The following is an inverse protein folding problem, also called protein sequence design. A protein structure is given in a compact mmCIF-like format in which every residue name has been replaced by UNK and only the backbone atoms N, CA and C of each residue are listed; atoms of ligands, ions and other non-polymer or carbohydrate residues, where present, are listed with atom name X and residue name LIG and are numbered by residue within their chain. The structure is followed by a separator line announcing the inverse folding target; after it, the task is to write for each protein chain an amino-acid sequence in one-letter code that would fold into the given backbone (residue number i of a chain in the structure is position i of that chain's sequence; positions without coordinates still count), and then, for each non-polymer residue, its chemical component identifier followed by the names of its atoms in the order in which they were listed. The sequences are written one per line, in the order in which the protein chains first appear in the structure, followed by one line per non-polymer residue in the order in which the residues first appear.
data_IF_099905540041
#
_entry.id   IF_099905540041
#
_cell.length_a   1.000
_cell.length_b   1.000
_cell.length_c   1.000
_cell.angle_alpha   90.00
_cell.angle_beta   90.00
_cell.angle_gamma   90.00
#
_symmetry.space_group_name_H-M   'P 1'
#
loop_
_entity.id
_entity.type
_entity.pdbx_description
1 polymer ?
#
# COMPACT_ATOMS: atom_id res chain seq x y z
N UNK A 1 10.67 -3.93 21.44
CA UNK A 1 11.46 -3.73 20.32
C UNK A 1 12.44 -4.15 19.40
N UNK A 2 12.82 -5.01 20.24
CA UNK A 2 13.58 -6.22 20.16
C UNK A 2 12.59 -6.97 19.27
N UNK A 3 11.63 -7.43 19.90
CA UNK A 3 11.28 -8.77 19.16
C UNK A 3 10.65 -8.62 17.84
N UNK A 4 10.69 -7.21 17.20
CA UNK A 4 10.00 -7.31 15.89
C UNK A 4 11.57 -7.80 15.28
N UNK A 5 12.42 -7.22 15.19
CA UNK A 5 13.67 -7.73 14.60
C UNK A 5 14.17 -9.23 14.27
N UNK A 6 13.79 -9.62 15.96
CA UNK A 6 14.14 -11.12 16.20
C UNK A 6 12.98 -12.07 15.00
N UNK A 7 11.61 -11.18 15.07
CA UNK A 7 10.84 -12.23 14.35
C UNK A 7 11.33 -12.04 12.99
N UNK A 8 11.20 -10.82 12.70
CA UNK A 8 11.92 -10.29 11.06
C UNK A 8 13.12 -11.41 10.33
N UNK A 9 14.31 -11.37 11.22
CA UNK A 9 15.62 -12.17 10.98
C UNK A 9 14.98 -14.32 11.23
N UNK A 10 14.07 -14.34 11.91
CA UNK A 10 13.36 -15.75 12.08
C UNK A 10 12.61 -15.89 10.54
N UNK A 11 11.87 -14.80 10.29
CA UNK A 11 11.02 -15.28 9.20
C UNK A 11 11.80 -14.99 7.93
N UNK A 12 13.24 -14.22 7.78
CA UNK A 12 13.52 -14.40 6.76
C UNK A 12 14.55 -15.67 6.32
N UNK A 13 14.78 -16.72 7.41
CA UNK A 13 15.14 -17.68 7.82
C UNK A 13 14.32 -19.31 7.53
N UNK A 14 12.84 -18.55 6.82
CA UNK A 14 11.69 -19.72 6.58
C UNK A 14 11.05 -19.95 8.25
N UNK A 15 10.95 -19.25 9.34
CA UNK A 15 10.22 -19.73 10.17
C UNK A 15 9.12 -18.86 10.16
N UNK A 16 7.77 -19.60 9.34
CA UNK A 16 6.45 -19.84 9.58
C UNK A 16 5.87 -18.86 10.84
N UNK A 17 6.03 -19.36 11.91
CA UNK A 17 5.10 -18.99 13.44
C UNK A 17 5.81 -18.01 13.54
N UNK A 18 7.39 -17.15 13.27
CA UNK A 18 7.43 -15.60 13.24
C UNK A 18 6.81 -14.91 12.26
N UNK A 19 6.79 -15.39 11.10
CA UNK A 19 6.19 -14.89 10.31
C UNK A 19 4.55 -14.35 10.06
N UNK A 20 3.75 -15.77 10.92
CA UNK A 20 2.17 -15.44 11.04
C UNK A 20 2.59 -14.56 12.13
N UNK A 21 2.89 -14.18 13.65
CA UNK A 21 3.10 -13.38 14.19
C UNK A 21 3.28 -11.87 14.26
N UNK A 22 4.23 -12.41 13.05
CA UNK A 22 4.65 -10.66 12.48
C UNK A 22 3.52 -10.41 11.64
N UNK A 23 2.72 -11.25 11.02
CA UNK A 23 1.54 -10.29 10.52
C UNK A 23 0.34 -9.97 10.84
N UNK A 24 -0.12 -10.22 12.47
CA UNK A 24 -0.57 -10.79 13.35
C UNK A 24 -0.50 -9.27 13.90
N UNK A 25 0.50 -8.79 14.29
CA UNK A 25 0.87 -7.71 15.15
C UNK A 25 0.80 -6.54 14.54
N UNK A 26 0.97 -6.89 13.26
CA UNK A 26 0.67 -5.65 11.99
C UNK A 26 -0.44 -5.75 11.59
N UNK A 27 -1.44 -6.26 11.53
CA UNK A 27 -3.13 -6.12 10.77
C UNK A 27 -3.05 -4.80 11.02
N UNK A 28 -3.53 -4.08 12.56
CA UNK A 28 -3.51 -2.81 13.04
C UNK A 28 -2.93 -1.99 12.36
N UNK A 29 -1.89 -1.72 11.98
CA UNK A 29 -1.49 -0.78 11.11
C UNK A 29 -1.54 -0.82 9.48
N UNK A 30 -2.50 -2.09 8.90
CA UNK A 30 -2.71 -2.10 7.52
C UNK A 30 -4.55 -1.87 7.60
N UNK A 31 -5.42 -1.73 8.68
CA UNK A 31 -6.16 -1.64 8.95
C UNK A 31 -6.60 0.58 8.94
N UNK A 32 -5.44 1.09 9.80
CA UNK A 32 -5.14 1.96 9.78
C UNK A 32 -5.15 2.84 8.35
N UNK A 33 -3.75 2.02 7.53
CA UNK A 33 -3.71 2.69 6.45
C UNK A 33 -5.01 2.71 5.47
N UNK A 34 -5.46 1.52 5.49
CA UNK A 34 -6.63 1.58 4.23
C UNK A 34 -8.09 2.28 4.87
N UNK A 35 -8.30 2.70 5.95
CA UNK A 35 -9.19 4.18 6.10
C UNK A 35 -9.11 5.42 5.54
N UNK A 36 -7.60 5.23 5.05
CA UNK A 36 -7.02 6.29 4.13
C UNK A 36 -7.90 6.26 2.41
N UNK A 37 -7.97 4.87 2.19
CA UNK A 37 -8.84 4.82 0.64
C UNK A 37 -10.31 4.72 1.20
N UNK A 38 -10.86 4.60 1.89
CA UNK A 38 -12.29 4.67 1.79
C UNK A 38 -13.22 5.37 0.89
N UNK A 39 -14.22 5.20 0.61
CA UNK A 39 -15.72 5.27 -0.16
C UNK A 39 -14.55 5.99 -2.19
N UNK A 40 -13.51 5.07 -2.49
CA UNK A 40 -13.15 5.32 -3.73
C UNK A 40 -13.62 4.17 -4.29
N UNK A 41 -15.13 3.49 -4.02
CA UNK A 41 -15.85 2.71 -5.10
C UNK A 41 -15.18 1.03 -4.91
N UNK A 42 -14.72 1.04 -4.01
CA UNK A 42 -14.20 -0.70 -3.05
C UNK A 42 -14.58 -0.70 -1.94
N UNK A 43 -14.71 -2.12 -1.44
CA UNK A 43 -15.57 -2.38 0.01
C UNK A 43 -13.82 -2.55 0.94
N UNK A 44 -13.58 -1.77 1.71
CA UNK A 44 -12.72 -1.58 3.03
C UNK A 44 -12.07 -3.03 2.81
N UNK A 45 -12.69 -4.24 2.89
CA UNK A 45 -12.16 -5.50 3.25
C UNK A 45 -11.59 -6.25 1.74
N UNK A 46 -11.72 -5.95 1.29
CA UNK A 46 -11.00 -5.57 -0.24
C UNK A 46 -9.35 -4.89 -0.54
N UNK A 47 -9.93 -4.06 0.22
CA UNK A 47 -8.73 -2.69 0.42
C UNK A 47 -7.91 -3.63 1.20
N UNK A 48 -8.22 -3.99 2.29
CA UNK A 48 -7.56 -4.64 3.38
C UNK A 48 -6.76 -5.95 3.04
N UNK A 49 -7.46 -6.66 2.39
CA UNK A 49 -6.58 -7.90 2.00
C UNK A 49 -5.43 -7.25 0.67
N UNK A 50 -5.49 -6.58 -0.35
CA UNK A 50 -4.57 -5.89 -1.17
C UNK A 50 -3.82 -5.17 -0.12
N UNK A 51 -3.73 -4.25 0.89
CA UNK A 51 -3.06 -3.96 1.98
C UNK A 51 -2.28 -4.91 2.48
N UNK A 52 -2.82 -6.04 3.00
CA UNK A 52 -1.75 -7.43 3.57
C UNK A 52 -1.11 -7.99 2.91
N UNK A 53 -1.45 -8.07 1.63
CA UNK A 53 -0.06 -8.52 0.71
C UNK A 53 0.80 -7.41 0.45
N UNK A 54 0.72 -5.82 0.55
CA UNK A 54 1.79 -5.06 0.71
C UNK A 54 2.22 -5.39 2.18
N UNK A 55 1.47 -6.11 3.39
CA UNK A 55 2.46 -6.06 4.21
C UNK A 55 3.65 -7.48 4.30
N UNK A 56 3.04 -8.50 3.64
CA UNK A 56 3.79 -9.23 3.31
C UNK A 56 4.98 -9.46 2.62
N UNK A 57 4.94 -8.82 1.32
CA UNK A 57 5.77 -8.00 0.69
C UNK A 57 7.33 -6.80 1.29
N UNK A 58 6.10 -6.21 2.67
CA UNK A 58 7.00 -5.44 3.37
C UNK A 58 8.12 -6.42 4.45
N UNK A 59 7.37 -7.41 4.79
CA UNK A 59 8.64 -8.51 5.92
C UNK A 59 9.14 -9.19 5.37
N UNK A 60 8.99 -9.31 3.88
CA UNK A 60 9.88 -10.41 3.11
C UNK A 60 11.17 -9.66 2.24
N UNK A 61 10.84 -8.31 2.58
CA UNK A 61 12.23 -7.15 1.77
C UNK A 61 12.81 -5.97 2.88
N UNK A 62 12.20 -6.25 3.60
CA UNK A 62 12.50 -5.11 5.04
C UNK A 62 14.05 -5.58 5.05
N UNK A 63 15.01 -4.58 4.86
CA UNK A 63 16.88 -5.11 5.37
C UNK A 63 16.51 -4.57 6.78
N UNK A 64 17.22 -5.64 7.56
CA UNK A 64 17.66 -5.14 9.05
C UNK A 64 18.31 -4.39 9.04
N UNK A 65 19.56 -3.96 7.83
CA UNK A 65 20.86 -3.39 8.35
C UNK A 65 19.66 -1.59 7.74
N UNK A 66 18.71 -1.50 7.70
CA UNK A 66 18.28 -0.38 8.30
C UNK A 66 18.08 0.38 9.42
N UNK A 67 18.54 1.46 9.60
CA UNK A 67 18.40 2.29 11.06
C UNK A 67 17.06 3.20 10.96
N UNK A 68 15.85 2.39 10.46
CA UNK A 68 15.09 2.65 10.72
C UNK A 68 13.72 2.02 11.37
N UNK A 69 12.40 1.97 12.17
CA UNK A 69 11.83 1.49 12.52
C UNK A 69 11.32 0.62 10.89
N UNK A 70 10.40 -0.99 11.30
CA UNK A 70 9.70 -1.58 10.23
C UNK A 70 8.64 -1.18 9.80
N UNK A 71 7.45 0.10 10.24
CA UNK A 71 6.93 0.52 10.07
C UNK A 71 7.18 1.61 9.40
N UNK A 72 8.35 2.16 9.39
CA UNK A 72 8.53 3.27 8.37
C UNK A 72 8.37 2.60 6.81
N UNK A 73 9.14 1.46 6.72
CA UNK A 73 9.22 0.92 5.31
C UNK A 73 7.51 0.32 5.32
N UNK A 74 6.77 0.24 6.12
CA UNK A 74 6.10 -1.00 5.65
C UNK A 74 4.31 0.00 5.12
N UNK A 75 4.69 1.16 5.94
CA UNK A 75 3.68 2.43 5.47
C UNK A 75 3.80 2.39 4.14
N UNK A 76 4.55 3.17 3.41
CA UNK A 76 4.79 3.50 1.81
C UNK A 76 4.44 2.18 1.40
N UNK A 77 4.87 0.67 1.73
CA UNK A 77 4.60 -0.35 0.95
C UNK A 77 3.49 -1.02 0.92
N UNK A 78 2.52 -0.53 1.93
CA UNK A 78 1.70 -1.02 1.78
C UNK A 78 -0.02 0.11 1.38
N UNK A 79 0.81 1.27 1.37
CA UNK A 79 -0.26 2.17 0.77
C UNK A 79 0.32 2.20 -0.59
N UNK A 80 1.55 1.83 -1.19
CA UNK A 80 1.72 1.55 -2.71
C UNK A 80 0.93 0.50 -3.33
N UNK A 81 0.86 -0.54 -2.52
CA UNK A 81 -0.22 -1.82 -3.53
C UNK A 81 -1.20 -1.04 -2.86
N UNK A 82 -2.11 -0.60 -2.19
CA UNK A 82 -3.44 -0.54 -2.61
C UNK A 82 -3.45 0.61 -3.72
N UNK A 83 -2.74 1.64 -3.59
CA UNK A 83 -2.83 2.83 -4.79
C UNK A 83 -2.38 2.27 -6.34
N UNK A 84 -2.10 0.85 -6.33
CA UNK A 84 -1.53 0.17 -7.62
C UNK A 84 -2.76 -0.66 -7.83
N UNK A 85 -3.50 -1.24 -7.11
CA UNK A 85 -4.64 -2.37 -7.20
C UNK A 85 -5.45 -0.68 -7.49
N UNK A 86 -6.13 0.01 -6.78
CA UNK A 86 -7.38 1.14 -7.26
C UNK A 86 -6.77 1.96 -8.65
N UNK A 87 -5.34 1.57 -8.94
CA UNK A 87 -5.36 2.81 -10.78
C UNK A 87 -5.35 1.43 -11.55
N UNK A 88 -5.14 0.54 -11.48
CA UNK A 88 -5.12 -0.57 -12.39
C UNK A 88 -6.66 -1.44 -12.84
N UNK A 89 -7.15 -0.97 -11.50
CA UNK A 89 -8.78 -1.74 -11.47
C UNK A 89 -9.74 -0.61 -12.22
N UNK A 90 -10.66 -1.46 -12.62
CA UNK A 90 -12.09 -0.54 -13.39
C UNK A 90 -12.61 -1.41 -14.57
N UNK A 91 -13.85 -1.28 -14.35
CA UNK A 91 -15.03 -2.20 -15.53
C UNK A 91 -13.95 -2.45 -17.33
N UNK A 92 -13.38 -1.16 -17.31
CA UNK A 92 -12.71 -1.32 -18.45
C UNK A 92 -11.43 -1.23 -18.40
N UNK A 93 -10.28 -2.22 -18.68
CA UNK A 93 -8.79 -2.50 -18.56
C UNK A 93 -8.07 -1.68 -19.54
N UNK A 94 -7.73 -0.50 -19.06
CA UNK A 94 -7.03 0.57 -20.45
C UNK A 94 -5.19 0.61 -19.89
N UNK A 95 -5.27 1.09 -20.59
CA UNK A 95 -2.98 0.72 -20.96
C UNK A 95 -2.89 2.04 -19.41
N UNK A 96 -1.51 1.79 -18.82
CA UNK A 96 -1.61 3.02 -17.66
C UNK A 96 -0.97 4.11 -18.10
N UNK A 97 -0.49 4.09 -19.47
CA UNK A 97 -0.13 5.44 -19.90
C UNK A 97 -1.29 6.34 -20.97
N UNK A 98 -2.74 5.69 -20.75
CA UNK A 98 -3.81 5.98 -21.06
C UNK A 98 -3.91 6.81 -20.17
N UNK A 99 -4.28 6.28 -18.73
CA UNK A 99 -4.98 6.62 -17.83
C UNK A 99 -3.75 7.77 -16.97
N UNK A 100 -2.89 7.91 -17.32
CA UNK A 100 -1.98 8.96 -17.32
C UNK A 100 -2.06 10.10 -17.88
N UNK A 101 -2.36 10.17 -19.08
CA UNK A 101 -2.69 10.80 -19.85
C UNK A 101 -3.99 11.06 -19.64
N UNK A 102 -5.22 11.00 -19.44
CA UNK A 102 -6.31 11.29 -18.80
C UNK A 102 -6.15 11.57 -17.66
N UNK A 103 -5.50 11.84 -16.80
CA UNK A 103 -5.24 12.46 -15.70
C UNK A 103 -4.91 13.93 -15.12
N UNK A 104 -3.66 13.70 -16.06
CA UNK A 104 -3.00 15.27 -16.31
C UNK A 104 -4.10 16.12 -17.47
N UNK A 105 -4.69 15.82 -18.16
CA UNK A 105 -5.55 15.98 -19.14
C UNK A 105 -6.50 17.10 -18.20
N UNK A 106 -7.04 16.23 -17.53
CA UNK A 106 -8.24 16.45 -15.97
C UNK A 106 -7.37 17.65 -15.43
N UNK A 107 -6.09 17.66 -14.41
CA UNK A 107 -5.63 18.69 -14.14
C UNK A 107 -5.48 19.82 -14.72
N UNK A 108 -4.79 19.50 -15.83
CA UNK A 108 -4.77 20.75 -16.75
C UNK A 108 -6.23 21.92 -17.30
N UNK A 109 -7.09 20.74 -17.55
CA UNK A 109 -8.91 21.43 -17.41
C UNK A 109 -9.10 22.37 -16.35
N UNK A 110 -8.77 21.18 -15.08
CA UNK A 110 -9.29 22.40 -14.15
C UNK A 110 -8.56 23.27 -13.71
N UNK A 111 -7.53 23.44 -13.98
CA UNK A 111 -6.64 24.67 -13.72
C UNK A 111 -6.55 25.87 -14.49
N UNK A 112 -6.89 25.58 -15.86
CA UNK A 112 -7.47 26.61 -16.99
C UNK A 112 -8.67 26.91 -16.82
N UNK A 113 -9.64 25.83 -16.08
CA UNK A 113 -11.04 26.60 -16.21
C UNK A 113 -11.38 27.34 -14.53
N UNK A 114 -10.38 27.26 -13.88
CA UNK A 114 -9.93 28.63 -12.81
C UNK A 114 -9.37 29.34 -12.90
N UNK A 115 -8.47 29.49 -13.94
CA UNK A 115 -7.62 30.89 -14.25
C UNK A 115 -9.04 31.46 -15.65
N UNK A 116 -9.58 30.73 -16.24
CA UNK A 116 -10.51 31.42 -17.40
C UNK A 116 -12.17 31.68 -16.91
N UNK A 117 -12.53 31.19 -15.54
CA UNK A 117 -13.63 30.96 -14.54
C UNK A 117 -14.78 30.30 -15.61
N UNK A 118 -14.42 29.66 -16.26
CA UNK A 118 -15.21 28.58 -17.11
C UNK A 118 -14.28 27.25 -17.63
#
# INVERSE_FOLDING_TARGET
MEDTIVLLERSHKGDKEAREELVEKNLGLVHHIVRRFAGRGYDMEDLFQIGSIGLLKAIDKFDLQYDVKFSTYAVPMIAGEIKRFLRDDGMIKMSRSLKETAMKARVAQEKLSHEKGR
#
